data_IF_692572613015
#
_entry.id   IF_692572613015
#
_cell.length_a   1.000
_cell.length_b   1.000
_cell.length_c   1.000
_cell.angle_alpha   90.00
_cell.angle_beta   90.00
_cell.angle_gamma   90.00
#
_symmetry.space_group_name_H-M   'P 1'
#
loop_
_entity.id
_entity.type
_entity.pdbx_description
1 polymer ?
#
# COMPACT_ATOMS: atom_id res chain seq x y z
N UNK A 1 -8.89 -3.38 22.06
CA UNK A 1 -9.07 -3.32 20.32
C UNK A 1 -9.65 -2.92 19.56
N UNK A 2 -9.83 -1.99 19.26
CA UNK A 2 -11.20 -1.06 18.22
C UNK A 2 -11.58 -2.39 17.45
N UNK A 3 -10.82 -2.86 16.55
CA UNK A 3 -11.11 -3.35 15.25
C UNK A 3 -11.46 -4.92 15.56
N UNK A 4 -10.92 -5.35 16.70
CA UNK A 4 -11.68 -7.03 17.26
C UNK A 4 -13.17 -6.39 17.79
N UNK A 5 -13.46 -5.25 17.85
CA UNK A 5 -15.23 -5.36 18.56
C UNK A 5 -15.78 -4.44 16.83
N UNK A 6 -15.23 -3.86 15.74
CA UNK A 6 -15.62 -3.53 14.69
C UNK A 6 -15.22 -4.01 13.83
N UNK A 7 -14.95 -5.22 13.07
CA UNK A 7 -14.13 -5.66 12.18
C UNK A 7 -13.98 -5.53 10.75
N UNK A 8 -15.09 -5.02 10.41
CA UNK A 8 -15.66 -4.29 9.19
C UNK A 8 -15.30 -3.20 8.50
N UNK A 9 -15.77 -2.15 9.47
CA UNK A 9 -14.92 -0.86 9.59
C UNK A 9 -13.37 -0.30 9.19
N UNK A 10 -13.38 -0.14 7.53
CA UNK A 10 -12.02 0.27 6.57
C UNK A 10 -11.24 0.79 7.41
N UNK A 11 -12.22 2.37 8.12
CA UNK A 11 -11.61 3.61 8.81
C UNK A 11 -10.31 3.14 10.14
N UNK A 12 -10.93 1.83 11.04
CA UNK A 12 -9.89 1.18 11.81
C UNK A 12 -8.80 0.65 10.98
N UNK A 13 -8.84 -0.41 10.25
CA UNK A 13 -7.68 -0.83 9.66
C UNK A 13 -6.77 -0.02 9.07
N UNK A 14 -7.39 1.02 8.57
CA UNK A 14 -6.29 2.11 7.84
C UNK A 14 -5.74 3.33 8.87
N UNK A 15 -6.21 3.09 10.17
CA UNK A 15 -5.75 3.75 11.23
C UNK A 15 -4.40 2.95 11.81
N UNK A 16 -5.18 1.88 11.81
CA UNK A 16 -3.70 0.83 12.32
C UNK A 16 -2.47 0.77 11.15
N UNK A 17 -2.94 0.74 10.35
CA UNK A 17 -1.60 0.70 9.07
C UNK A 17 -0.97 1.17 9.02
N UNK A 18 -1.78 3.03 9.46
CA UNK A 18 -0.72 4.31 9.22
C UNK A 18 0.08 4.47 10.08
N UNK A 19 -0.55 3.59 11.51
CA UNK A 19 0.94 3.50 12.66
C UNK A 19 1.93 2.54 12.74
N UNK A 20 1.27 1.71 12.11
CA UNK A 20 2.48 0.30 12.18
C UNK A 20 3.09 1.12 11.18
N UNK A 21 3.08 1.41 9.93
CA UNK A 21 3.83 2.17 9.01
C UNK A 21 4.82 3.09 9.76
N UNK A 22 4.60 3.93 10.35
CA UNK A 22 4.91 5.19 10.77
C UNK A 22 6.10 4.59 12.10
N UNK A 23 5.80 3.42 12.91
CA UNK A 23 6.67 2.66 13.42
C UNK A 23 8.03 1.99 13.13
N UNK A 24 7.90 1.63 11.38
CA UNK A 24 8.64 1.14 11.13
C UNK A 24 9.10 -0.19 11.55
N UNK A 25 10.34 -0.90 10.75
CA UNK A 25 10.80 -2.30 11.18
C UNK A 25 10.32 -3.03 10.38
N UNK A 26 10.22 -4.19 9.68
CA UNK A 26 9.85 -5.10 8.92
C UNK A 26 8.79 -6.07 9.09
N UNK A 27 8.68 -6.14 10.28
CA UNK A 27 7.76 -7.19 10.80
C UNK A 27 6.40 -5.67 10.84
N UNK A 28 6.57 -4.57 11.35
CA UNK A 28 5.30 -3.37 11.11
C UNK A 28 4.61 -3.28 9.74
N UNK A 29 6.06 -2.97 8.81
CA UNK A 29 5.52 -2.89 7.09
C UNK A 29 5.16 -3.92 6.81
N UNK A 30 5.26 -5.00 7.13
CA UNK A 30 4.47 -6.35 6.95
C UNK A 30 3.12 -6.82 7.31
N UNK A 31 2.87 -6.14 8.41
CA UNK A 31 1.58 -6.23 9.13
C UNK A 31 1.22 -4.86 8.49
N UNK A 32 1.45 -3.84 8.50
CA UNK A 32 0.64 -2.71 7.28
C UNK A 32 0.45 -2.96 6.16
N UNK A 33 1.17 -3.86 5.53
CA UNK A 33 0.62 -4.02 4.18
C UNK A 33 -0.64 -4.95 4.66
N UNK A 34 -0.62 -6.09 5.35
CA UNK A 34 -1.79 -6.88 5.51
C UNK A 34 -3.04 -5.78 5.99
N UNK A 35 -3.02 -4.72 6.38
CA UNK A 35 -3.72 -4.16 6.82
C UNK A 35 -4.51 -2.69 6.00
N UNK A 36 -3.84 -2.37 5.47
CA UNK A 36 -4.02 -1.71 3.73
C UNK A 36 -4.75 -2.66 2.89
N UNK A 37 -4.41 -4.37 2.74
CA UNK A 37 -4.95 -5.08 2.00
C UNK A 37 -6.34 -4.94 2.11
N UNK A 38 -6.65 -5.41 3.54
CA UNK A 38 -7.86 -5.51 4.02
C UNK A 38 -8.77 -4.49 4.10
N UNK A 39 -8.06 -3.04 4.19
CA UNK A 39 -8.99 -1.75 3.89
C UNK A 39 -9.53 -1.79 2.36
N UNK A 40 -8.32 -2.40 0.87
CA UNK A 40 -9.03 -2.11 0.01
C UNK A 40 -10.36 -2.91 -0.16
N UNK A 41 -9.98 -3.90 0.55
CA UNK A 41 -11.34 -5.62 -0.09
C UNK A 41 -12.33 -4.73 0.51
N UNK A 42 -12.56 -3.94 1.95
CA UNK A 42 -13.77 -4.28 2.77
C UNK A 42 -14.53 -2.43 1.82
N UNK A 43 -13.22 -1.72 1.10
CA UNK A 43 -14.03 -0.56 0.36
C UNK A 43 -14.52 -1.09 -1.41
N UNK A 44 -14.08 -1.78 -1.72
CA UNK A 44 -14.39 -2.30 -3.03
C UNK A 44 -12.88 -1.80 -4.06
N UNK A 45 -11.69 -1.71 -3.14
CA UNK A 45 -10.79 -1.09 -4.15
C UNK A 45 -10.83 0.50 -4.44
N UNK A 46 -12.03 0.99 -3.88
CA UNK A 46 -11.62 3.04 -3.87
C UNK A 46 -10.85 3.38 -3.35
N UNK A 47 -10.49 3.10 -1.87
CA UNK A 47 -9.74 3.40 -0.91
C UNK A 47 -8.39 4.22 -1.63
N UNK A 48 -8.04 5.18 -2.21
CA UNK A 48 -6.67 5.66 -2.59
C UNK A 48 -5.80 5.54 -1.54
N UNK A 49 -5.95 6.03 -0.79
CA UNK A 49 -4.81 6.01 0.75
C UNK A 49 -4.10 4.64 1.03
N UNK A 50 -5.60 3.55 0.93
CA UNK A 50 -4.81 2.55 1.30
C UNK A 50 -4.05 1.53 -0.38
N UNK A 51 -4.29 1.76 -0.62
CA UNK A 51 -3.45 1.96 -2.57
C UNK A 51 -2.39 2.47 -2.44
N UNK A 52 -2.12 3.52 -1.77
CA UNK A 52 -0.49 3.87 -2.00
C UNK A 52 0.26 3.39 -0.77
N UNK A 53 -0.55 3.43 0.31
CA UNK A 53 0.09 2.76 1.21
C UNK A 53 0.59 1.35 0.58
N UNK A 54 -0.19 0.14 0.23
CA UNK A 54 0.57 -0.87 -0.41
C UNK A 54 1.97 -0.52 -1.42
N UNK A 55 1.59 0.25 -1.84
CA UNK A 55 2.89 0.52 -2.90
C UNK A 55 4.30 0.97 -1.95
N UNK A 56 3.92 1.79 -0.51
CA UNK A 56 4.73 2.10 0.23
C UNK A 56 5.59 1.16 1.33
N UNK A 57 4.60 0.53 1.44
CA UNK A 57 5.22 -0.98 2.18
C UNK A 57 5.65 -1.76 1.26
N UNK A 58 5.68 -2.42 0.29
CA UNK A 58 6.03 -2.85 -0.77
C UNK A 58 7.62 -2.10 -1.20
N UNK A 59 7.75 -1.13 -0.86
CA UNK A 59 9.03 -0.53 -1.31
C UNK A 59 9.85 -0.19 -0.07
N UNK A 60 9.59 -0.28 0.89
CA UNK A 60 9.65 -0.17 2.53
C UNK A 60 10.59 -1.27 2.53
N UNK A 61 9.62 -2.68 2.63
CA UNK A 61 10.09 -3.82 2.66
C UNK A 61 10.96 -4.34 1.57
N UNK A 62 11.28 -3.69 0.20
CA UNK A 62 12.29 -4.30 -0.46
C UNK A 62 13.53 -3.80 -0.08
N UNK A 63 13.44 -2.29 0.49
CA UNK A 63 14.43 -1.20 0.54
C UNK A 63 15.27 -2.13 1.97
N UNK A 64 15.25 -2.73 2.94
CA UNK A 64 14.96 -3.48 3.72
C UNK A 64 15.33 -4.60 4.48
N UNK A 65 14.83 -5.48 2.70
CA UNK A 65 15.38 -6.74 2.65
C UNK A 65 16.04 -6.93 1.89
N UNK A 66 17.02 -5.91 1.01
CA UNK A 66 17.95 -5.94 -0.29
C UNK A 66 18.85 -6.69 0.48
N UNK A 67 19.01 -7.43 -0.65
CA UNK A 67 20.80 -8.61 -0.28
C UNK A 67 20.02 -9.95 0.01
N UNK A 68 19.21 -10.27 0.89
CA UNK A 68 18.36 -11.60 1.50
C UNK A 68 17.50 -12.13 0.48
N UNK A 69 18.14 -13.21 -0.22
CA UNK A 69 17.59 -13.39 -1.55
C UNK A 69 16.19 -14.34 -1.29
N UNK A 70 15.41 -13.64 -2.41
CA UNK A 70 13.96 -14.16 -3.02
C UNK A 70 12.85 -14.82 -2.17
N UNK A 71 11.82 -14.14 -2.06
CA UNK A 71 10.39 -14.50 -1.87
C UNK A 71 9.29 -13.21 -1.94
N UNK A 72 9.10 -12.54 -2.95
CA UNK A 72 7.69 -12.04 -2.80
C UNK A 72 7.14 -10.98 -4.48
N UNK A 73 7.16 -12.58 -4.93
CA UNK A 73 6.43 -12.51 -5.91
C UNK A 73 5.03 -12.11 -6.05
N UNK A 74 3.88 -12.35 -4.69
CA UNK A 74 2.93 -12.07 -4.83
C UNK A 74 3.01 -10.51 -4.05
N UNK A 75 3.85 -9.95 -3.38
CA UNK A 75 4.18 -8.60 -3.09
C UNK A 75 4.29 -7.55 -4.43
N UNK A 76 5.23 -8.18 -5.28
CA UNK A 76 5.09 -7.65 -7.09
C UNK A 76 3.94 -7.60 -7.67
N UNK A 77 3.17 -8.57 -7.39
CA UNK A 77 1.81 -8.59 -7.82
C UNK A 77 0.80 -7.27 -7.41
N UNK A 78 0.61 -7.66 -5.84
CA UNK A 78 -0.12 -6.49 -5.88
C UNK A 78 -0.04 -5.38 -5.41
N UNK A 79 1.19 -5.19 -5.31
CA UNK A 79 1.68 -3.67 -5.78
C UNK A 79 1.18 -2.91 -7.15
N UNK A 80 1.62 -3.62 -8.14
CA UNK A 80 1.16 -3.54 -9.58
C UNK A 80 0.24 -3.31 -9.93
N UNK A 81 -1.17 -4.36 -8.78
CA UNK A 81 -2.41 -3.73 -8.66
C UNK A 81 -2.97 -2.74 -8.07
N UNK A 82 -2.13 -2.53 -7.48
CA UNK A 82 -2.37 -0.69 -6.66
C UNK A 82 -2.21 -0.14 -7.65
N UNK A 83 -0.85 -0.32 -8.16
CA UNK A 83 -0.46 1.24 -8.79
C UNK A 83 -1.88 1.68 -10.12
N UNK A 84 -1.82 0.53 -10.66
CA UNK A 84 -2.78 0.61 -12.09
C UNK A 84 -4.34 1.54 -11.75
N UNK A 85 -4.92 0.65 -10.14
CA UNK A 85 -5.91 0.94 -9.52
C UNK A 85 -5.64 2.49 -9.16
N UNK A 86 -5.00 3.22 -9.24
CA UNK A 86 -4.05 4.12 -8.66
C UNK A 86 -4.12 5.57 -9.94
N UNK A 87 -3.57 4.94 -10.73
CA UNK A 87 -3.37 5.58 -12.27
C UNK A 87 -4.65 6.03 -13.28
N UNK A 88 -5.63 4.32 -12.40
CA UNK A 88 -7.15 4.82 -13.17
C UNK A 88 -8.16 5.46 -12.65
N UNK A 89 -7.92 5.54 -11.38
CA UNK A 89 -8.77 6.68 -10.45
C UNK A 89 -8.04 7.98 -10.52
N UNK A 90 -6.55 8.37 -10.59
CA UNK A 90 -6.52 9.94 -11.58
C UNK A 90 -6.90 10.27 -12.58
N UNK A 91 -6.95 9.02 -13.74
CA UNK A 91 -7.18 9.65 -14.75
C UNK A 91 -8.89 9.96 -14.96
N UNK A 92 -9.33 9.57 -14.00
CA UNK A 92 -11.53 9.68 -13.91
C UNK A 92 -11.29 11.16 -12.89
N UNK A 93 -10.37 11.05 -12.07
CA UNK A 93 -10.53 12.20 -11.23
C UNK A 93 -9.51 13.31 -11.02
N UNK A 94 -8.75 13.63 -11.28
CA UNK A 94 -7.64 14.28 -11.88
C UNK A 94 -6.49 14.16 -12.33
N UNK A 95 -7.00 14.18 -13.66
CA UNK A 95 -5.97 13.77 -14.79
C UNK A 95 -4.66 14.82 -14.93
N UNK A 96 -5.06 16.31 -14.55
CA UNK A 96 -3.81 17.03 -14.08
C UNK A 96 -2.41 16.68 -13.43
N UNK A 97 -3.14 15.54 -12.44
CA UNK A 97 -1.70 15.06 -11.61
C UNK A 97 -1.12 13.63 -11.69
N UNK A 98 -1.90 13.38 -13.35
CA UNK A 98 -1.76 11.53 -13.53
C UNK A 98 -0.03 11.79 -13.41
N UNK A 99 0.98 12.84 -13.79
CA UNK A 99 2.58 13.01 -14.56
C UNK A 99 2.78 12.52 -13.31
N UNK A 100 2.33 13.62 -12.13
CA UNK A 100 3.09 13.59 -10.61
C UNK A 100 2.90 12.36 -9.79
N UNK A 101 1.62 11.52 -10.26
CA UNK A 101 1.25 10.38 -9.55
C UNK A 101 2.39 9.06 -9.87
N UNK A 102 2.78 9.07 -11.52
CA UNK A 102 2.82 8.12 -11.74
C UNK A 102 4.96 8.55 -12.06
N UNK A 103 5.36 9.59 -11.74
CA UNK A 103 6.92 10.06 -11.27
C UNK A 103 6.48 9.39 -10.30
N UNK A 104 5.71 9.58 -8.74
CA UNK A 104 6.43 8.67 -7.94
C UNK A 104 6.31 7.63 -7.72
N UNK A 105 5.26 6.87 -8.46
CA UNK A 105 5.13 5.39 -8.23
C UNK A 105 6.54 5.19 -8.80
N UNK A 106 6.85 5.43 -10.23
CA UNK A 106 8.24 4.67 -10.56
C UNK A 106 9.22 5.29 -9.62
N UNK A 107 9.33 6.48 -8.75
CA UNK A 107 10.37 6.24 -7.70
C UNK A 107 10.28 5.19 -6.66
N UNK A 108 9.33 4.74 -6.70
CA UNK A 108 9.46 3.67 -5.38
C UNK A 108 9.74 2.45 -6.19
N UNK A 109 9.53 2.11 -7.48
CA UNK A 109 9.68 0.65 -8.09
C UNK A 109 11.55 0.95 -7.95
N UNK A 110 11.90 2.04 -8.47
CA UNK A 110 13.54 2.49 -8.73
C UNK A 110 13.88 1.88 -7.40
N UNK A 111 13.76 1.70 -6.69
CA UNK A 111 14.35 1.27 -5.00
C UNK A 111 15.02 -0.42 -5.13
N UNK A 112 14.24 -1.22 -6.15
CA UNK A 112 14.42 -2.58 -5.73
C UNK A 112 15.71 -3.02 -6.82
#
# INVERSE_FOLDING_TARGET
EVILAQPTVPLYHLAYADVLYTLGGLENLQTAKKYYASTIDLTGGKNTRALFGVCLCTSAIAQLTKGKNKEDKEGSQLHSLAAKALEKDYKQRAPDKLPQLTTALKSLTLSS
#
